data_IF_963934715061
#
_entry.id   IF_963934715061
#
_cell.length_a   1.000
_cell.length_b   1.000
_cell.length_c   1.000
_cell.angle_alpha   90.00
_cell.angle_beta   90.00
_cell.angle_gamma   90.00
#
_symmetry.space_group_name_H-M   'P 1'
#
loop_
_entity.id
_entity.type
_entity.pdbx_description
1 polymer ?
#
# COMPACT_ATOMS: atom_id res chain seq x y z
N UNK A 1 7.00 14.55 -8.91
CA UNK A 1 8.41 14.22 -8.74
C UNK A 1 8.58 13.24 -7.83
N UNK A 2 9.52 12.41 -7.77
CA UNK A 2 9.09 11.34 -7.26
C UNK A 2 10.13 11.16 -5.61
N UNK A 3 10.00 12.73 -5.45
CA UNK A 3 11.07 12.79 -4.35
C UNK A 3 10.35 13.50 -2.83
N UNK A 4 10.57 12.67 -1.83
CA UNK A 4 10.17 13.33 -0.45
C UNK A 4 9.37 11.98 0.25
N UNK A 5 9.36 10.63 0.00
CA UNK A 5 8.47 9.30 0.32
C UNK A 5 9.83 9.05 1.65
N UNK A 6 9.29 9.04 2.80
CA UNK A 6 10.20 8.03 3.84
C UNK A 6 11.05 7.04 3.28
N UNK A 7 10.81 6.54 2.30
CA UNK A 7 11.62 5.33 1.55
C UNK A 7 12.28 5.04 0.65
N UNK A 8 12.11 6.41 -0.03
CA UNK A 8 12.89 6.56 -1.16
C UNK A 8 14.42 6.45 -1.75
N UNK A 9 15.16 5.97 -0.62
CA UNK A 9 16.35 5.64 -0.13
C UNK A 9 16.30 3.50 0.40
N UNK A 10 15.18 3.39 0.56
CA UNK A 10 14.66 1.31 0.70
C UNK A 10 15.27 0.89 0.05
N UNK A 11 16.41 0.10 -0.44
CA UNK A 11 16.86 -1.04 -1.25
C UNK A 11 16.41 -2.25 -1.49
N UNK A 12 16.38 -2.78 0.23
CA UNK A 12 15.65 -4.17 0.26
C UNK A 12 15.11 -4.07 1.85
N UNK A 13 13.43 -4.48 1.70
CA UNK A 13 13.22 -4.63 3.15
C UNK A 13 13.36 -6.06 3.98
N UNK A 14 13.60 -6.47 4.44
CA UNK A 14 12.92 -7.87 5.21
C UNK A 14 12.51 -7.60 5.94
N UNK A 15 11.65 -8.62 6.30
CA UNK A 15 10.81 -8.56 6.84
C UNK A 15 10.51 -10.38 7.68
N UNK A 16 11.39 -10.27 8.60
CA UNK A 16 11.32 -11.42 9.42
C UNK A 16 10.88 -10.89 10.92
N UNK A 17 9.29 -11.64 11.35
CA UNK A 17 9.23 -11.30 11.68
C UNK A 17 7.83 -12.57 13.15
N UNK A 18 8.30 -13.00 14.22
CA UNK A 18 8.35 -14.00 14.79
C UNK A 18 6.97 -13.26 16.09
N UNK A 19 6.94 -12.26 16.60
CA UNK A 19 6.69 -11.61 17.66
C UNK A 19 5.08 -10.94 17.49
N UNK A 20 4.31 -11.51 18.20
CA UNK A 20 3.08 -10.76 18.15
C UNK A 20 2.68 -9.47 18.66
N UNK A 21 3.67 -9.05 18.14
CA UNK A 21 3.70 -7.23 18.85
C UNK A 21 3.18 -6.81 17.67
N UNK A 22 1.93 -5.50 18.44
CA UNK A 22 1.19 -4.65 17.94
C UNK A 22 2.37 -3.66 17.03
N UNK A 23 3.36 -3.65 16.71
CA UNK A 23 4.22 -3.06 16.20
C UNK A 23 4.36 -2.74 14.85
N UNK A 24 3.81 -3.82 14.60
CA UNK A 24 3.97 -3.89 13.05
C UNK A 24 2.84 -4.59 12.15
N UNK A 25 2.03 -4.10 11.26
CA UNK A 25 0.78 -4.96 10.72
C UNK A 25 0.30 -4.75 9.44
N UNK A 26 0.45 -6.00 8.38
CA UNK A 26 0.11 -5.88 6.97
C UNK A 26 -0.53 -6.70 6.39
N UNK A 27 -1.24 -6.50 5.23
CA UNK A 27 -1.99 -6.51 4.61
C UNK A 27 -2.09 -6.61 3.01
N UNK A 28 -2.66 -6.84 2.08
CA UNK A 28 -2.88 -6.69 0.94
C UNK A 28 -4.22 -6.31 0.25
N UNK A 29 -4.30 -5.24 -0.73
CA UNK A 29 -5.66 -4.63 -0.93
C UNK A 29 -5.64 -4.94 -2.84
N UNK A 30 -6.72 -4.96 -3.12
CA UNK A 30 -6.88 -5.18 -4.36
C UNK A 30 -8.04 -4.41 -5.00
N UNK A 31 -7.26 -3.83 -6.36
CA UNK A 31 -8.32 -2.15 -6.87
C UNK A 31 -8.92 -2.82 -8.05
N UNK A 32 -9.75 -2.87 -8.67
CA UNK A 32 -10.49 -2.98 -9.89
C UNK A 32 -10.78 -1.29 -10.63
N UNK A 33 -10.45 -1.01 -11.57
CA UNK A 33 -10.23 0.00 -12.42
C UNK A 33 -11.53 1.10 -11.44
N UNK A 34 -11.02 2.22 -11.74
CA UNK A 34 -11.74 3.48 -11.02
C UNK A 34 -12.53 3.04 -9.83
N UNK A 35 -12.18 2.10 -8.97
CA UNK A 35 -11.86 2.67 -7.75
C UNK A 35 -11.77 3.51 -6.83
N UNK A 36 -12.66 3.83 -5.91
CA UNK A 36 -12.10 4.78 -5.11
C UNK A 36 -11.22 4.65 -4.31
N UNK A 37 -10.57 5.92 -3.00
CA UNK A 37 -10.17 6.05 -1.78
C UNK A 37 -10.96 4.56 -0.90
N UNK A 38 -9.65 3.37 -0.42
CA UNK A 38 -10.68 2.75 0.24
C UNK A 38 -9.80 2.66 1.77
N UNK A 39 -10.36 3.09 2.58
CA UNK A 39 -10.17 2.75 4.36
C UNK A 39 -10.05 1.00 4.51
N UNK A 40 -9.11 0.67 5.36
CA UNK A 40 -8.91 -0.16 5.75
C UNK A 40 -8.74 -0.53 7.20
N UNK A 41 -9.02 -1.39 8.24
CA UNK A 41 -8.87 -1.54 9.62
C UNK A 41 -7.50 -2.38 9.37
N UNK A 42 -6.68 -1.62 10.93
CA UNK A 42 -5.72 -2.94 11.05
C UNK A 42 -6.09 -4.27 11.70
N UNK A 43 -5.25 -5.37 10.96
CA UNK A 43 -5.36 -6.67 11.23
C UNK A 43 -5.17 -6.74 12.59
N UNK A 44 -5.58 -7.87 13.67
CA UNK A 44 -5.54 -7.47 14.94
C UNK A 44 -5.52 -6.06 15.60
N UNK A 45 -6.37 -5.34 15.06
CA UNK A 45 -7.04 -4.03 16.06
C UNK A 45 -6.10 -3.00 15.45
N UNK A 46 -6.45 -1.64 15.99
CA UNK A 46 -5.54 -0.34 16.24
C UNK A 46 -4.39 -0.66 16.28
N UNK A 47 -3.10 -0.02 16.15
CA UNK A 47 -2.25 0.61 16.65
C UNK A 47 -1.75 1.32 18.15
N UNK A 48 -0.65 1.70 18.98
CA UNK A 48 -1.23 2.21 19.71
C UNK A 48 -0.52 3.92 19.79
N UNK A 49 0.44 3.90 18.25
CA UNK A 49 0.46 4.94 17.57
C UNK A 49 0.37 5.23 16.48
N UNK A 50 0.42 6.23 15.54
CA UNK A 50 0.28 6.24 14.23
C UNK A 50 1.19 5.69 13.45
N UNK A 51 1.10 4.73 12.75
CA UNK A 51 1.93 4.27 12.19
C UNK A 51 2.36 5.25 11.16
N UNK A 52 3.84 4.72 10.22
CA UNK A 52 4.66 4.90 8.83
C UNK A 52 4.13 3.57 8.35
N UNK A 53 3.99 3.81 6.67
CA UNK A 53 3.73 3.43 5.89
C UNK A 53 4.46 2.76 5.18
N UNK A 54 4.99 1.60 4.19
CA UNK A 54 5.23 1.02 3.16
C UNK A 54 4.35 0.16 2.24
N UNK A 55 4.29 1.28 1.22
CA UNK A 55 3.50 0.17 0.11
C UNK A 55 4.10 0.04 -1.30
N UNK A 56 3.37 -1.12 -1.64
CA UNK A 56 4.02 -1.75 -2.87
C UNK A 56 3.32 -2.54 -4.11
N UNK A 57 3.42 -2.55 -4.90
CA UNK A 57 2.71 -2.90 -6.41
C UNK A 57 2.91 -4.40 -5.86
N UNK A 58 2.01 -5.76 -5.84
CA UNK A 58 2.31 -7.26 -5.76
C UNK A 58 2.01 -8.08 -6.78
N UNK A 59 0.93 -7.56 -7.63
CA UNK A 59 0.05 -7.56 -8.80
C UNK A 59 -0.58 -6.91 -9.39
N UNK A 60 -0.77 -7.20 -10.78
CA UNK A 60 -0.69 -6.85 -11.95
C UNK A 60 -1.70 -7.05 -12.93
N UNK A 61 -3.20 -7.42 -13.06
CA UNK A 61 -3.67 -7.87 -14.15
C UNK A 61 -3.81 -6.84 -14.99
N UNK A 62 -3.54 -6.71 -16.42
CA UNK A 62 -3.82 -5.87 -17.20
C UNK A 62 -4.18 -6.63 -18.55
N UNK A 63 -5.51 -5.87 -19.19
CA UNK A 63 -5.91 -6.72 -20.57
C UNK A 63 -4.68 -5.75 -21.78
N UNK A 64 -5.22 -6.65 -23.19
CA UNK A 64 -4.74 -6.52 -24.34
C UNK A 64 -4.70 -5.09 -24.64
N UNK A 65 -3.57 -4.47 -23.77
CA UNK A 65 -3.36 -2.79 -24.41
C UNK A 65 -1.88 -2.39 -25.36
N UNK A 66 -1.98 -1.75 -26.11
CA UNK A 66 -1.10 -1.28 -26.93
C UNK A 66 -0.25 0.27 -26.03
N UNK A 67 -0.38 0.49 -25.37
CA UNK A 67 -0.56 1.84 -24.50
C UNK A 67 0.67 1.07 -23.29
N UNK A 68 1.32 2.43 -23.15
CA UNK A 68 1.86 2.19 -21.86
C UNK A 68 1.53 2.15 -20.68
N UNK A 69 1.66 1.14 -20.04
CA UNK A 69 1.86 1.24 -18.83
C UNK A 69 1.86 1.95 -17.68
N UNK A 70 1.12 2.65 -17.25
CA UNK A 70 0.93 4.10 -16.34
C UNK A 70 0.00 3.74 -14.84
N UNK A 71 0.41 2.69 -14.11
CA UNK A 71 -0.12 2.53 -12.91
C UNK A 71 0.21 3.04 -11.36
N UNK A 72 -0.52 3.15 -10.79
CA UNK A 72 -0.37 3.71 -9.06
C UNK A 72 -0.04 2.36 -7.99
N UNK A 73 0.16 2.08 -6.80
CA UNK A 73 -0.51 2.13 -5.79
C UNK A 73 -0.08 3.14 -4.67
N UNK A 74 -0.63 3.78 -3.99
CA UNK A 74 -0.44 4.63 -2.47
C UNK A 74 -1.53 4.91 -1.44
N UNK A 75 -0.93 5.16 -0.40
CA UNK A 75 -1.59 5.66 1.04
C UNK A 75 -2.04 7.39 1.00
N UNK A 76 -3.19 7.76 1.44
CA UNK A 76 -3.11 8.88 1.55
C UNK A 76 -2.72 9.72 2.84
N UNK A 77 -3.49 8.47 4.04
CA UNK A 77 -3.14 8.72 5.13
C UNK A 77 -3.31 7.13 6.26
N UNK A 78 -2.61 7.34 7.40
CA UNK A 78 -2.35 6.35 8.14
C UNK A 78 -2.53 6.65 9.57
N UNK A 79 -3.58 6.28 10.37
CA UNK A 79 -3.73 6.92 11.67
C UNK A 79 -3.57 5.47 12.17
N UNK A 80 -3.66 5.81 13.96
CA UNK A 80 -3.62 4.50 14.59
C UNK A 80 -4.79 3.46 14.27
N UNK A 81 -5.97 4.09 13.73
CA UNK A 81 -7.28 2.98 13.89
C UNK A 81 -7.28 2.31 12.06
N UNK A 82 -6.74 3.00 11.45
CA UNK A 82 -6.98 2.93 9.71
C UNK A 82 -5.96 3.00 8.76
N UNK A 83 -5.74 2.46 7.26
CA UNK A 83 -5.15 2.82 6.17
C UNK A 83 -5.83 3.12 5.18
N UNK A 84 -5.97 4.93 4.75
CA UNK A 84 -6.52 5.32 3.49
C UNK A 84 -5.38 5.54 1.97
N UNK A 85 -6.14 4.09 1.38
CA UNK A 85 -5.06 3.59 0.25
C UNK A 85 -6.05 3.60 -1.22
N UNK A 86 -5.43 3.61 -1.99
CA UNK A 86 -6.01 3.12 -3.66
C UNK A 86 -4.85 2.65 -4.54
N UNK A 87 -5.09 1.80 -5.53
CA UNK A 87 -4.85 1.20 -6.71
C UNK A 87 -5.22 2.45 -7.36
N UNK A 88 -4.46 3.00 -8.49
CA UNK A 88 -5.28 3.72 -9.88
C UNK A 88 -3.97 3.44 -10.96
N UNK A 89 -5.03 3.70 -12.09
CA UNK A 89 -4.30 3.43 -13.45
C UNK A 89 -4.76 4.86 -14.59
N UNK A 90 -4.17 5.34 -15.08
CA UNK A 90 -4.83 6.33 -16.52
C UNK A 90 -5.53 5.90 -17.33
N UNK A 91 -6.10 6.94 -17.89
CA UNK A 91 -7.69 6.50 -18.19
C UNK A 91 -6.69 5.22 -19.50
N UNK A 92 -5.36 5.87 -19.84
CA UNK A 92 -5.20 4.90 -21.18
C UNK A 92 -4.80 3.66 -21.01
N UNK A 93 -4.64 3.01 -19.86
CA UNK A 93 -4.22 1.63 -19.24
C UNK A 93 -5.49 1.06 -19.30
N UNK A 94 -5.30 -0.28 -19.70
CA UNK A 94 -5.94 -0.97 -19.77
C UNK A 94 -6.45 -1.88 -18.36
N UNK A 95 -6.67 -1.37 -17.11
CA UNK A 95 -6.27 -2.56 -16.33
C UNK A 95 -7.42 -3.13 -15.74
N UNK A 96 -7.22 -4.24 -15.19
CA UNK A 96 -8.17 -5.34 -15.17
C UNK A 96 -8.34 -5.72 -13.54
N UNK A 97 -7.06 -5.48 -12.66
CA UNK A 97 -6.87 -5.22 -11.66
C UNK A 97 -5.07 -5.09 -11.01
N UNK A 98 -5.33 -4.01 -9.83
CA UNK A 98 -3.92 -3.69 -9.05
C UNK A 98 -4.26 -4.27 -7.70
N UNK A 99 -3.18 -5.38 -7.47
CA UNK A 99 -2.72 -5.31 -5.89
C UNK A 99 -1.22 -4.37 -5.39
N UNK A 100 -1.98 -4.15 -4.16
CA UNK A 100 -1.15 -3.41 -3.09
C UNK A 100 -0.62 -4.49 -2.15
N UNK A 101 0.21 -4.80 -1.99
CA UNK A 101 0.96 -4.89 -0.22
C UNK A 101 1.23 -3.61 0.38
N UNK A 102 0.84 -3.70 1.90
CA UNK A 102 0.96 -2.26 2.65
C UNK A 102 1.80 -3.48 3.85
N UNK A 103 2.48 -2.21 4.12
CA UNK A 103 2.71 -2.67 6.37
C UNK A 103 2.63 -1.58 6.37
N UNK A 104 2.14 -1.01 7.91
CA UNK A 104 2.34 -0.24 8.80
C UNK A 104 3.44 -0.41 9.96
N UNK A 105 4.16 0.71 10.17
CA UNK A 105 5.20 0.11 11.44
C UNK A 105 5.00 1.17 12.00
N UNK A 106 5.12 1.28 13.68
CA UNK A 106 4.75 2.05 14.70
C UNK A 106 6.04 1.86 15.59
N UNK A 107 7.33 2.81 15.61
CA UNK A 107 7.99 2.79 16.54
C UNK A 107 7.37 3.07 17.82
N UNK A 108 8.01 1.89 19.16
CA UNK A 108 7.70 2.17 20.42
C UNK A 108 8.49 3.24 21.38
N UNK A 109 9.08 3.62 20.86
CA UNK A 109 10.41 4.79 21.17
C UNK A 109 9.16 6.08 21.99
#
# INVERSE_FOLDING_TARGET
MWAGREFDNARVAYLAYPDGSDAIKGGVSYFVPKEDWRDTEWPGGAFKKEPNVFTAINYIDIGLSQSTLDILVTHQSATSTKLRHCGWSSDGTVLVMIGMCWIGISSQL
#
